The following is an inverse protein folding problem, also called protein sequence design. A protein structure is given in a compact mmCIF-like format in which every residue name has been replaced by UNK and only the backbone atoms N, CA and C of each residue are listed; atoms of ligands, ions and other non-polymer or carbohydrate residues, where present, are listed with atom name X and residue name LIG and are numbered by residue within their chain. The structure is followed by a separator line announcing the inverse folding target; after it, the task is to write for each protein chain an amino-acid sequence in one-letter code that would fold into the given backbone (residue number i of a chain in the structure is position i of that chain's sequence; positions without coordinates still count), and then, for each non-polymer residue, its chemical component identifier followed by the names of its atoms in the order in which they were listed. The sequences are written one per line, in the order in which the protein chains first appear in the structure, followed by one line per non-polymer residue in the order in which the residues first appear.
data_IF_006081219542
#
_entry.id   IF_006081219542
#
_cell.length_a   1.000
_cell.length_b   1.000
_cell.length_c   1.000
_cell.angle_alpha   90.00
_cell.angle_beta   90.00
_cell.angle_gamma   90.00
#
_symmetry.space_group_name_H-M   'P 1'
#
loop_
_entity.id
_entity.type
_entity.pdbx_description
1 polymer ?
#
# COMPACT_ATOMS: atom_id res chain seq x y z
N UNK A 1 24.81 15.55 -3.19
CA UNK A 1 23.84 15.21 -3.41
C UNK A 1 23.82 13.60 -3.45
N UNK A 2 23.29 12.75 -2.85
CA UNK A 2 23.33 11.46 -2.07
C UNK A 2 22.77 10.81 -2.90
N UNK A 3 23.26 9.45 -3.19
CA UNK A 3 22.68 8.02 -3.81
C UNK A 3 22.02 7.01 -3.41
N UNK A 4 21.50 6.91 -3.63
CA UNK A 4 20.68 5.61 -2.91
C UNK A 4 20.57 4.39 -3.20
N UNK A 5 20.71 3.18 -3.61
CA UNK A 5 20.93 1.66 -3.77
C UNK A 5 19.41 1.43 -4.06
N UNK A 6 19.01 1.14 -4.62
CA UNK A 6 17.68 0.52 -5.47
C UNK A 6 17.63 -1.16 -5.56
N UNK A 7 16.85 -1.83 -5.13
CA UNK A 7 16.28 -3.00 -4.74
C UNK A 7 17.27 -4.03 -5.91
N UNK A 8 17.57 -4.14 -7.14
CA UNK A 8 17.84 -4.24 -8.30
C UNK A 8 19.62 -4.06 -8.44
N UNK A 9 20.27 -3.14 -7.38
CA UNK A 9 21.69 -2.89 -7.08
C UNK A 9 22.26 -1.63 -7.76
N UNK A 10 20.87 -0.81 -8.71
CA UNK A 10 21.40 0.46 -9.30
C UNK A 10 21.58 1.57 -8.44
N UNK A 11 22.11 2.76 -8.12
CA UNK A 11 22.04 3.41 -7.99
C UNK A 11 21.06 5.16 -8.14
N UNK A 12 20.59 5.63 -7.85
CA UNK A 12 19.87 6.17 -8.53
C UNK A 12 20.08 7.81 -7.46
N UNK A 13 19.65 8.98 -7.64
CA UNK A 13 20.23 9.93 -6.39
C UNK A 13 18.03 10.00 -5.82
N UNK A 14 18.91 10.45 -4.66
CA UNK A 14 17.87 10.65 -3.72
C UNK A 14 16.84 11.61 -4.25
N UNK A 15 15.32 11.29 -4.31
CA UNK A 15 14.09 12.17 -4.44
C UNK A 15 13.29 12.68 -3.69
N UNK A 16 13.40 13.49 -3.35
CA UNK A 16 12.19 14.08 -1.90
C UNK A 16 10.86 13.80 -2.46
N UNK A 17 10.48 14.31 -3.88
CA UNK A 17 9.37 14.66 -4.42
C UNK A 17 8.76 13.08 -4.66
N UNK A 18 9.40 12.34 -4.86
CA UNK A 18 9.23 10.72 -5.27
C UNK A 18 9.30 10.63 -3.67
N UNK A 19 9.76 10.53 -2.84
CA UNK A 19 9.38 9.55 -1.51
C UNK A 19 8.21 10.40 -0.99
N UNK A 20 7.91 12.05 -1.41
CA UNK A 20 6.56 12.48 -0.70
C UNK A 20 5.14 11.78 -1.76
N UNK A 21 5.54 11.98 -2.49
CA UNK A 21 4.23 11.10 -3.23
C UNK A 21 3.97 9.96 -3.47
N UNK A 22 5.05 9.17 -2.84
CA UNK A 22 5.01 7.69 -2.09
C UNK A 22 3.88 7.64 -1.12
N UNK A 23 4.53 8.72 0.01
CA UNK A 23 3.70 9.03 1.37
C UNK A 23 2.31 9.07 1.21
N UNK A 24 2.28 10.31 -0.07
CA UNK A 24 0.84 10.83 -0.15
C UNK A 24 -0.15 9.78 -1.00
N UNK A 25 0.16 8.72 -1.61
CA UNK A 25 -0.48 7.97 -2.12
C UNK A 25 -1.54 7.08 -1.18
N UNK A 26 -0.75 6.70 -0.29
CA UNK A 26 -1.07 5.47 0.60
C UNK A 26 -2.06 6.22 1.35
N UNK A 27 -2.40 7.50 1.50
CA UNK A 27 -3.30 8.06 2.02
C UNK A 27 -2.91 9.31 3.39
N UNK A 28 -1.59 9.26 3.47
CA UNK A 28 -1.15 9.78 4.53
C UNK A 28 -1.49 11.61 4.43
N UNK A 29 -1.89 12.55 5.25
CA UNK A 29 -1.97 14.16 5.41
C UNK A 29 -0.34 14.47 4.76
N UNK A 30 -0.50 15.71 4.20
CA UNK A 30 0.53 16.47 3.38
C UNK A 30 1.20 16.63 4.83
N UNK A 31 1.51 16.85 5.70
CA UNK A 31 1.85 17.06 7.09
C UNK A 31 2.49 16.70 7.70
N UNK A 32 2.31 15.14 7.37
CA UNK A 32 2.88 13.65 7.80
C UNK A 32 4.25 13.33 6.86
N UNK A 33 3.84 13.27 5.42
CA UNK A 33 4.45 12.99 4.96
C UNK A 33 5.72 14.06 4.85
N UNK A 34 5.42 15.15 4.92
CA UNK A 34 6.62 16.66 4.83
C UNK A 34 7.55 15.74 6.41
N UNK A 35 6.89 15.70 7.01
CA UNK A 35 7.48 15.41 8.65
C UNK A 35 8.34 14.04 8.21
N UNK A 36 8.02 13.09 7.43
CA UNK A 36 8.60 11.58 6.88
C UNK A 36 9.74 11.92 6.62
N UNK A 37 9.67 13.27 5.42
CA UNK A 37 10.89 13.34 4.21
C UNK A 37 11.60 13.78 5.08
N UNK A 38 11.65 14.69 5.91
CA UNK A 38 12.49 15.31 6.68
C UNK A 38 13.51 14.76 7.78
N UNK A 39 12.37 13.54 8.95
CA UNK A 39 13.12 12.88 8.88
C UNK A 39 14.35 11.57 8.29
N UNK A 40 13.63 11.32 7.07
CA UNK A 40 14.81 10.44 6.09
C UNK A 40 15.88 11.49 5.60
N UNK A 41 15.71 12.66 5.19
CA UNK A 41 16.43 13.42 5.24
C UNK A 41 17.84 13.68 5.84
N UNK A 42 17.05 13.90 7.46
CA UNK A 42 18.51 13.86 8.64
C UNK A 42 18.85 12.68 8.54
N UNK A 43 18.72 11.72 8.46
CA UNK A 43 19.01 9.98 8.30
C UNK A 43 19.49 9.96 6.91
N UNK A 44 19.63 10.51 5.80
CA UNK A 44 20.30 9.77 4.75
C UNK A 44 21.60 9.89 4.76
N UNK A 45 21.95 8.50 4.04
CA UNK A 45 23.82 8.99 3.77
C UNK A 45 23.89 7.85 2.35
N UNK A 46 24.93 8.16 2.04
CA UNK A 46 25.47 7.29 0.47
C UNK A 46 25.25 6.27 0.47
N UNK A 47 24.97 5.57 -0.45
CA UNK A 47 24.23 3.96 -0.56
C UNK A 47 23.50 3.75 0.04
N UNK A 48 22.94 4.09 1.03
CA UNK A 48 21.55 3.85 1.74
C UNK A 48 20.32 3.35 0.98
N UNK A 49 20.47 2.17 1.27
CA UNK A 49 19.23 1.34 0.30
C UNK A 49 17.75 2.10 0.50
N UNK A 50 17.16 1.63 -0.45
CA UNK A 50 15.33 1.94 -0.57
C UNK A 50 15.04 0.93 0.20
N UNK A 51 15.34 -0.24 1.00
CA UNK A 51 14.82 -0.51 2.05
C UNK A 51 14.86 0.13 3.44
N UNK A 52 16.10 0.21 3.45
CA UNK A 52 16.50 1.68 4.73
C UNK A 52 15.44 2.66 5.04
N UNK A 53 15.53 3.22 3.74
CA UNK A 53 14.48 4.38 3.46
C UNK A 53 13.52 4.04 4.07
N UNK A 54 12.31 2.72 3.77
CA UNK A 54 11.20 2.34 4.01
C UNK A 54 11.10 2.16 5.48
N UNK A 55 12.16 1.63 6.34
CA UNK A 55 12.08 1.09 7.36
C UNK A 55 12.11 2.52 8.52
N UNK A 56 12.60 3.80 7.59
CA UNK A 56 12.71 4.93 8.69
C UNK A 56 11.16 5.18 8.17
N UNK A 57 10.64 5.23 7.11
CA UNK A 57 9.30 5.46 6.62
C UNK A 57 8.10 4.86 7.60
N UNK A 58 8.67 3.90 7.58
CA UNK A 58 7.48 2.63 8.19
C UNK A 58 7.07 3.10 9.70
N UNK A 59 8.55 3.27 10.57
CA UNK A 59 8.67 3.64 12.34
C UNK A 59 8.14 4.84 12.28
N UNK A 60 8.45 6.22 11.57
CA UNK A 60 7.45 7.13 11.20
C UNK A 60 5.48 7.46 11.39
N UNK A 61 5.69 6.46 9.87
CA UNK A 61 3.93 6.18 9.99
C UNK A 61 3.98 5.60 11.23
N UNK A 62 4.27 4.58 12.37
CA UNK A 62 4.01 3.84 13.04
C UNK A 62 3.34 4.74 14.30
N UNK A 63 4.75 5.97 14.66
CA UNK A 63 4.42 7.24 15.52
C UNK A 63 3.23 7.89 14.93
N UNK A 64 3.04 8.31 14.00
CA UNK A 64 2.43 9.34 13.88
C UNK A 64 0.65 9.16 12.98
N UNK A 65 0.91 8.06 12.28
CA UNK A 65 -0.63 7.09 11.99
C UNK A 65 -0.62 5.93 11.72
N UNK A 66 -1.09 5.01 12.63
CA UNK A 66 -1.09 3.91 12.64
C UNK A 66 -1.71 2.85 12.02
N UNK A 67 -2.55 4.15 11.15
CA UNK A 67 -3.62 3.34 10.05
C UNK A 67 -2.88 3.53 8.94
N UNK A 68 -2.64 4.41 8.53
CA UNK A 68 -1.93 4.75 7.31
C UNK A 68 -0.60 4.22 7.23
N UNK A 69 0.09 3.73 8.44
CA UNK A 69 1.22 2.82 8.18
C UNK A 69 0.49 0.95 7.83
N UNK A 70 -0.78 0.37 8.48
CA UNK A 70 -1.51 -0.32 8.17
C UNK A 70 -1.91 -0.41 6.34
N UNK A 71 -2.45 0.88 5.78
CA UNK A 71 -2.53 0.90 4.18
C UNK A 71 -1.26 0.94 3.67
N UNK A 72 -0.48 1.44 4.08
CA UNK A 72 1.04 1.36 3.16
C UNK A 72 1.60 -0.26 2.83
N UNK A 73 1.90 -0.97 4.41
CA UNK A 73 2.18 -2.34 4.45
C UNK A 73 0.94 -3.28 3.45
N UNK A 74 -0.58 -2.81 3.63
CA UNK A 74 -1.40 -3.91 2.21
C UNK A 74 -1.03 -3.02 0.90
N UNK A 75 -0.85 -1.57 0.44
CA UNK A 75 -0.41 -1.03 -0.63
C UNK A 75 0.83 -1.93 -0.82
N UNK A 76 1.91 -1.84 -0.43
CA UNK A 76 3.33 -3.01 -0.40
C UNK A 76 3.00 -4.79 -0.78
N UNK A 77 2.12 -4.80 -0.16
CA UNK A 77 1.82 -6.19 -0.34
C UNK A 77 0.85 -6.59 -1.72
N UNK A 78 0.02 -5.68 -1.94
CA UNK A 78 -0.68 -6.40 -2.97
C UNK A 78 -0.07 -5.68 -5.09
N UNK A 79 0.80 -4.50 -4.57
CA UNK A 79 1.30 -4.08 -5.66
C UNK A 79 2.64 -4.82 -6.01
N UNK A 80 2.97 -5.15 -4.62
CA UNK A 80 4.51 -5.40 -5.26
C UNK A 80 4.86 -7.00 -4.59
N UNK A 81 3.66 -7.95 -4.42
CA UNK A 81 3.40 -9.15 -3.97
C UNK A 81 4.87 -9.30 -2.78
N UNK A 82 4.93 -8.16 -1.79
CA UNK A 82 6.01 -8.37 -0.67
C UNK A 82 5.25 -8.42 0.53
N UNK A 83 5.61 -9.92 0.99
CA UNK A 83 5.61 -10.15 2.48
C UNK A 83 5.87 -8.84 2.98
N UNK A 84 5.10 -8.29 4.23
CA UNK A 84 5.04 -7.33 5.01
C UNK A 84 5.83 -7.74 5.73
N UNK A 85 6.81 -6.93 6.50
CA UNK A 85 7.66 -7.12 7.75
C UNK A 85 6.73 -6.66 8.75
N UNK A 86 6.27 -7.54 10.02
CA UNK A 86 6.18 -6.40 11.22
C UNK A 86 7.41 -6.53 11.71
N UNK A 87 8.48 -5.19 12.37
CA UNK A 87 9.65 -5.19 13.12
C UNK A 87 10.75 -5.30 12.71
N UNK A 88 10.82 -5.43 11.75
CA UNK A 88 12.63 -6.04 11.19
C UNK A 88 13.28 -6.81 11.79
N UNK A 89 13.00 -7.88 12.02
CA UNK A 89 12.78 -9.45 12.14
C UNK A 89 12.17 -10.59 11.16
N UNK A 90 12.82 -11.28 10.17
CA UNK A 90 12.53 -12.52 9.36
C UNK A 90 11.70 -13.15 10.76
N UNK A 91 10.12 -13.07 10.55
CA UNK A 91 9.99 -14.16 11.39
C UNK A 91 9.17 -15.22 10.28
N UNK A 92 10.12 -16.50 10.56
CA UNK A 92 9.25 -18.03 10.06
C UNK A 92 8.82 -17.98 11.08
N UNK A 93 7.70 -17.91 10.99
CA UNK A 93 6.50 -18.96 11.86
C UNK A 93 5.73 -20.03 11.17
N UNK A 94 7.28 -20.91 11.38
CA UNK A 94 6.37 -22.57 11.50
C UNK A 94 5.08 -22.48 12.33
N UNK A 95 4.02 -22.91 11.77
CA UNK A 95 2.41 -22.84 12.09
C UNK A 95 2.06 -21.97 11.62
N UNK A 96 1.90 -21.06 10.44
CA UNK A 96 0.85 -21.53 9.77
C UNK A 96 -0.34 -20.73 9.31
N UNK A 97 -0.95 -19.73 9.80
CA UNK A 97 -1.72 -19.13 9.95
C UNK A 97 -0.92 -17.32 10.16
N UNK A 98 -0.40 -17.04 8.72
CA UNK A 98 -0.02 -15.21 8.18
C UNK A 98 -1.92 -15.46 7.92
N UNK A 99 -2.52 -14.48 8.13
CA UNK A 99 -4.03 -14.22 7.17
C UNK A 99 -3.81 -13.55 6.11
N UNK A 100 -3.51 -14.76 4.93
CA UNK A 100 -3.41 -14.98 3.81
C UNK A 100 -5.23 -15.32 3.10
N UNK A 101 -6.33 -13.87 3.88
CA UNK A 101 -7.39 -14.34 3.48
C UNK A 101 -7.79 -15.47 2.73
N UNK A 102 -7.12 -17.01 1.95
CA UNK A 102 -8.42 -18.04 1.96
C UNK A 102 -8.81 -17.98 0.43
N UNK A 103 -8.72 -16.77 -0.86
CA UNK A 103 -8.85 -16.77 -2.12
C UNK A 103 -8.24 -16.26 -3.21
N UNK A 104 -6.72 -15.55 -2.57
CA UNK A 104 -5.57 -14.90 -3.51
C UNK A 104 -4.91 -16.32 -3.89
N UNK A 105 -5.81 -16.73 -5.00
CA UNK A 105 -4.68 -17.98 -5.60
C UNK A 105 -3.35 -17.28 -6.14
N UNK A 106 -2.66 -18.42 -6.63
CA UNK A 106 -1.35 -18.04 -6.08
C UNK A 106 -1.19 -17.20 -7.92
N UNK A 107 -1.52 -16.23 -8.42
CA UNK A 107 -1.91 -14.97 -9.66
C UNK A 107 -0.24 -15.06 -9.58
N UNK A 108 0.67 -15.74 -10.33
CA UNK A 108 2.41 -15.83 -10.43
C UNK A 108 2.17 -14.49 -11.17
N UNK A 109 2.36 -13.39 -10.69
CA UNK A 109 2.88 -11.88 -11.15
C UNK A 109 2.43 -11.44 -10.19
N UNK A 110 3.38 -10.06 -10.45
CA UNK A 110 3.75 -8.74 -9.94
C UNK A 110 2.41 -8.04 -9.35
N UNK A 111 1.21 -8.06 -9.16
CA UNK A 111 0.54 -6.86 -8.96
C UNK A 111 -0.68 -7.20 -9.19
N UNK A 112 -1.85 -5.92 -9.19
CA UNK A 112 -3.31 -6.70 -10.02
C UNK A 112 -3.35 -6.30 -11.31
N UNK A 113 -3.96 -7.06 -11.36
CA UNK A 113 -4.43 -7.79 -12.98
C UNK A 113 -6.01 -7.67 -13.84
N UNK A 114 -6.29 -7.82 -12.63
CA UNK A 114 -7.99 -7.98 -13.27
C UNK A 114 -9.05 -7.28 -11.73
N UNK A 115 -10.14 -7.37 -12.38
CA UNK A 115 -11.33 -7.13 -11.35
C UNK A 115 -12.05 -8.15 -9.88
N UNK A 116 -11.46 -9.67 -10.82
CA UNK A 116 -11.87 -10.66 -9.81
C UNK A 116 -10.66 -10.88 -8.40
N UNK A 117 -9.34 -10.49 -8.94
CA UNK A 117 -8.09 -10.02 -7.69
C UNK A 117 -9.39 -9.19 -6.65
N UNK A 118 -9.75 -7.95 -7.15
CA UNK A 118 -10.07 -6.40 -6.37
C UNK A 118 -11.19 -7.30 -5.91
N UNK A 119 -12.39 -8.13 -6.02
CA UNK A 119 -13.20 -8.81 -5.23
C UNK A 119 -12.68 -9.85 -4.26
N UNK A 120 -12.09 -10.53 -4.49
CA UNK A 120 -11.67 -11.04 -3.54
C UNK A 120 -10.59 -10.80 -2.24
N UNK A 121 -10.17 -9.42 -2.73
CA UNK A 121 -9.99 -8.72 -1.98
C UNK A 121 -11.27 -7.82 -1.02
N UNK A 122 -12.08 -7.37 -1.49
CA UNK A 122 -12.74 -7.16 -0.59
C UNK A 122 -13.37 -8.19 -0.19
N UNK A 123 -13.79 -9.46 -0.11
CA UNK A 123 -14.58 -10.09 0.60
C UNK A 123 -13.50 -10.38 1.40
N UNK A 124 -11.94 -10.39 1.03
CA UNK A 124 -11.54 -10.27 2.65
C UNK A 124 -11.53 -9.30 3.64
N UNK A 125 -11.59 -7.88 3.25
CA UNK A 125 -11.93 -6.88 3.57
C UNK A 125 -13.16 -6.96 4.72
N UNK A 126 -14.38 -7.66 3.93
CA UNK A 126 -15.44 -7.73 4.68
C UNK A 126 -15.17 -8.76 5.82
N UNK A 127 -14.59 -9.88 5.18
CA UNK A 127 -14.20 -10.62 6.72
C UNK A 127 -13.43 -10.18 7.90
N UNK A 128 -12.58 -9.13 7.52
CA UNK A 128 -11.63 -8.74 8.35
C UNK A 128 -12.58 -7.46 9.50
N UNK A 129 -13.36 -6.85 8.71
CA UNK A 129 -14.30 -5.90 9.33
C UNK A 129 -14.86 -6.67 10.56
N UNK A 130 -15.79 -7.73 9.65
CA UNK A 130 -16.54 -8.95 10.83
C UNK A 130 -16.21 -9.70 11.91
N UNK A 131 -14.52 -9.82 11.68
CA UNK A 131 -13.58 -10.17 13.12
C UNK A 131 -13.19 -9.10 13.76
N UNK A 132 -13.75 -7.88 13.74
CA UNK A 132 -13.61 -6.72 14.51
C UNK A 132 -12.81 -6.00 14.27
N UNK A 133 -11.81 -6.15 13.14
CA UNK A 133 -11.23 -4.51 12.81
C UNK A 133 -12.00 -3.54 12.31
N UNK A 134 -11.26 -2.46 12.85
CA UNK A 134 -11.38 -0.89 12.93
C UNK A 134 -12.29 -0.79 11.57
N UNK A 135 -13.09 0.41 11.69
CA UNK A 135 -13.69 0.71 10.29
C UNK A 135 -12.68 1.84 10.09
N UNK A 136 -12.22 2.29 10.78
CA UNK A 136 -10.77 3.23 10.05
C UNK A 136 -9.79 2.35 9.60
N UNK A 137 -9.13 1.17 10.20
CA UNK A 137 -8.19 0.61 9.46
C UNK A 137 -8.66 -0.16 7.87
N UNK A 138 -10.12 -0.81 7.87
CA UNK A 138 -10.37 -1.13 7.10
C UNK A 138 -10.73 0.16 5.64
N UNK A 139 -11.32 0.99 6.04
CA UNK A 139 -11.12 2.81 5.15
C UNK A 139 -9.49 2.92 4.41
N UNK A 140 -8.88 2.99 4.96
CA UNK A 140 -7.30 2.83 5.03
C UNK A 140 -6.97 1.99 3.99
N UNK A 141 -7.10 0.59 4.63
CA UNK A 141 -7.06 -0.63 3.20
C UNK A 141 -7.97 -0.52 2.03
N UNK A 142 -8.95 -0.15 2.23
CA UNK A 142 -9.66 0.17 0.75
C UNK A 142 -9.17 1.21 0.06
N UNK A 143 -8.89 2.21 0.56
CA UNK A 143 -8.09 3.85 -0.27
C UNK A 143 -6.32 3.37 -0.89
N UNK A 144 -6.04 2.36 0.19
CA UNK A 144 -4.79 1.82 -0.46
C UNK A 144 -4.86 0.39 -1.95
N UNK A 145 -6.17 -0.22 -1.85
CA UNK A 145 -6.48 -0.89 -2.37
C UNK A 145 -7.01 -0.05 -4.15
N UNK A 146 -7.61 1.64 -3.97
CA UNK A 146 -8.58 1.60 -5.03
C UNK A 146 -7.03 2.71 -6.01
N UNK A 147 -6.29 3.39 -4.94
CA UNK A 147 -4.78 3.34 -5.36
C UNK A 147 -3.89 2.72 -6.46
N UNK A 148 -4.00 1.62 -5.83
CA UNK A 148 -3.47 -0.09 -6.28
C UNK A 148 -4.19 -0.30 -7.97
N UNK A 149 -5.49 0.05 -7.80
CA UNK A 149 -5.75 -0.17 -9.01
C UNK A 149 -5.95 1.04 -9.76
N UNK A 150 -5.86 2.29 -9.71
CA UNK A 150 -5.43 2.89 -10.60
C UNK A 150 -4.19 3.14 -10.93
N UNK A 151 -2.94 3.18 -10.37
CA UNK A 151 -1.36 3.00 -10.36
C UNK A 151 -1.01 1.61 -11.40
N UNK A 152 -1.94 0.56 -11.08
CA UNK A 152 -2.00 -0.72 -11.84
C UNK A 152 -1.37 -0.52 -13.65
N UNK A 153 -0.13 -0.93 -13.87
CA UNK A 153 0.19 -0.56 -15.12
C UNK A 153 -0.35 -2.03 -16.19
N UNK A 154 -0.52 -3.09 -15.39
CA UNK A 154 -0.83 -4.67 -16.12
C UNK A 154 -2.47 -4.59 -16.15
N UNK A 155 -3.26 -3.94 -15.24
CA UNK A 155 -4.41 -3.83 -15.44
C UNK A 155 -5.23 -3.33 -16.70
N UNK A 156 -5.93 -3.63 -17.68
CA UNK A 156 -6.77 -3.40 -18.63
C UNK A 156 -7.59 -2.23 -17.96
N UNK A 157 -7.95 -1.18 -18.88
CA UNK A 157 -9.06 0.22 -19.00
C UNK A 157 -10.08 -0.59 -18.29
N UNK A 158 -10.92 -1.55 -18.79
CA UNK A 158 -12.39 -2.04 -18.63
C UNK A 158 -12.06 -2.89 -17.03
N UNK A 159 -11.25 -3.40 -17.01
CA UNK A 159 -10.85 -3.88 -15.51
C UNK A 159 -10.86 -3.14 -14.36
N UNK A 160 -10.04 -2.13 -14.48
CA UNK A 160 -9.47 -0.78 -13.60
C UNK A 160 -10.88 -0.54 -13.45
N UNK A 161 -12.20 0.00 -14.57
CA UNK A 161 -13.35 0.43 -14.16
C UNK A 161 -14.64 -0.43 -13.15
N UNK A 162 -13.82 -1.72 -13.75
CA UNK A 162 -15.25 -2.55 -13.01
C UNK A 162 -14.62 -2.54 -11.58
N UNK A 163 -13.00 -3.01 -11.50
CA UNK A 163 -12.63 -2.73 -9.94
C UNK A 163 -13.07 -1.23 -9.20
N UNK A 164 -12.82 0.00 -9.94
CA UNK A 164 -12.90 1.01 -8.85
C UNK A 164 -15.02 1.23 -8.58
N UNK A 165 -15.41 0.27 -9.74
CA UNK A 165 -17.30 -0.02 -9.38
C UNK A 165 -17.33 -0.80 -8.27
N UNK A 166 -16.45 -2.00 -7.96
CA UNK A 166 -16.63 -2.89 -7.56
C UNK A 166 -15.87 -1.94 -5.54
N UNK A 167 -14.95 -1.32 -5.95
CA UNK A 167 -14.55 -0.53 -4.76
C UNK A 167 -15.59 0.44 -4.06
N UNK A 168 -16.20 1.27 -4.96
CA UNK A 168 -17.24 2.00 -4.83
C UNK A 168 -18.76 1.59 -3.94
N UNK A 169 -18.93 0.49 -4.57
CA UNK A 169 -20.64 -0.35 -4.17
C UNK A 169 -19.85 -1.10 -2.77
N UNK A 170 -18.91 -1.87 -2.43
CA UNK A 170 -18.43 -1.45 -0.89
C UNK A 170 -18.36 -0.55 -0.34
N UNK A 171 -17.74 0.48 -0.38
CA UNK A 171 -17.78 1.81 0.62
C UNK A 171 -19.33 2.20 0.72
N UNK A 172 -20.06 2.36 -0.57
CA UNK A 172 -21.83 2.83 -0.32
C UNK A 172 -22.46 1.61 0.85
N UNK A 173 -22.13 0.19 0.77
CA UNK A 173 -22.88 -0.80 1.41
C UNK A 173 -22.35 -0.68 2.72
N UNK A 174 -21.04 0.25 3.09
CA UNK A 174 -20.68 0.58 4.53
C UNK A 174 -20.69 2.14 4.73
N UNK A 175 -21.88 2.59 3.96
CA UNK A 175 -22.33 4.01 4.01
C UNK A 175 -21.29 5.04 4.22
N UNK A 176 -20.34 4.84 3.17
CA UNK A 176 -19.04 5.97 3.13
C UNK A 176 -19.26 6.58 1.86
N UNK A 177 -18.77 7.47 1.08
CA UNK A 177 -19.18 8.30 -0.05
C UNK A 177 -18.20 7.36 -1.32
N UNK A 178 -18.42 7.43 -2.25
CA UNK A 178 -17.94 6.79 -3.64
C UNK A 178 -16.52 7.87 -3.29
N UNK A 179 -15.34 7.20 -4.11
CA UNK A 179 -13.74 7.59 -4.28
C UNK A 179 -14.53 8.51 -5.61
N UNK A 180 -14.06 9.64 -5.75
CA UNK A 180 -14.42 10.60 -7.26
C UNK A 180 -12.77 10.23 -8.18
N UNK A 181 -13.01 10.02 -9.01
CA UNK A 181 -11.63 9.92 -10.23
C UNK A 181 -11.42 11.32 -10.20
N UNK A 182 -10.02 11.89 -9.66
CA UNK A 182 -9.44 12.82 -10.29
C UNK A 182 -8.96 13.59 -11.54
N UNK A 183 -8.88 11.91 -12.30
CA UNK A 183 -8.89 11.97 -13.79
C UNK A 183 -8.95 10.66 -14.33
N UNK A 184 -9.52 10.73 -15.54
CA UNK A 184 -9.98 9.87 -16.58
C UNK A 184 -9.07 8.12 -16.65
N UNK A 185 -9.42 6.78 -16.08
CA UNK A 185 -9.06 5.94 -16.14
C UNK A 185 -8.64 5.76 -17.16
N UNK A 186 -7.10 5.54 -17.48
CA UNK A 186 -5.92 5.31 -18.73
C UNK A 186 -6.00 3.55 -18.75
#
# INVERSE_FOLDING_TARGET
MVRIKKRNGEYEEFNETKLYNSIIATGASPEVAHDIVEEVKKKLKEGMSTDEIRRIVMIKLKELDPNELEAWKFYDRIMKGRITFDDGKAIVVEKGHLYLGRKVSDFGGKGLINSDQVKEILDELQEDLDYGLSRATINARLYALFMGVLRSKQMPKNEKEKSVKLINEFREKLGWKPYELKRPIE
#
